data_IF_870761128133
#
_entry.id   IF_870761128133
#
_cell.length_a   1.000
_cell.length_b   1.000
_cell.length_c   1.000
_cell.angle_alpha   90.00
_cell.angle_beta   90.00
_cell.angle_gamma   90.00
#
_symmetry.space_group_name_H-M   'P 1'
#
loop_
_entity.id
_entity.type
_entity.pdbx_description
1 polymer ?
#
# COMPACT_ATOMS: atom_id res chain seq x y z
N UNK A 1 -7.57 -15.70 6.84
CA UNK A 1 -7.73 -14.32 6.77
C UNK A 1 -7.27 -13.94 8.68
N UNK A 2 -8.00 -14.70 9.38
CA UNK A 2 -7.67 -14.32 11.01
C UNK A 2 -6.09 -13.79 11.95
N UNK A 3 -4.69 -14.39 10.62
CA UNK A 3 -3.69 -13.74 11.56
C UNK A 3 -3.28 -12.58 10.94
N UNK A 4 -3.97 -11.70 9.85
CA UNK A 4 -4.40 -10.64 9.01
C UNK A 4 -5.35 -9.46 9.65
N UNK A 5 -6.24 -10.32 10.36
CA UNK A 5 -6.99 -9.32 11.04
C UNK A 5 -6.51 -9.01 12.70
N UNK A 6 -6.02 -10.12 13.18
CA UNK A 6 -5.35 -9.89 14.34
C UNK A 6 -3.96 -8.87 14.52
N UNK A 7 -3.43 -8.40 13.31
CA UNK A 7 -2.38 -7.50 13.17
C UNK A 7 -3.01 -6.32 12.91
N UNK A 8 -4.00 -6.06 12.38
CA UNK A 8 -5.26 -4.82 11.87
C UNK A 8 -5.47 -4.55 13.55
N UNK A 9 -6.01 -5.60 14.14
CA UNK A 9 -6.68 -5.34 15.83
C UNK A 9 -5.55 -4.43 16.74
N UNK A 10 -4.35 -5.21 16.84
CA UNK A 10 -2.97 -4.53 17.25
C UNK A 10 -2.53 -3.21 17.12
N UNK A 11 -2.63 -2.86 15.82
CA UNK A 11 -2.62 -1.88 14.88
C UNK A 11 -3.80 -0.56 15.40
N UNK A 12 -4.74 -1.26 15.27
CA UNK A 12 -5.97 -0.15 16.04
C UNK A 12 -5.37 -0.03 17.75
N UNK A 13 -5.43 -0.86 18.25
CA UNK A 13 -5.12 -1.20 19.52
C UNK A 13 -4.35 0.06 19.70
N UNK A 14 -2.61 -0.54 18.87
CA UNK A 14 -1.79 0.77 19.40
C UNK A 14 -1.93 2.47 19.35
N UNK A 15 -3.34 2.52 18.02
CA UNK A 15 -3.71 4.36 17.29
C UNK A 15 -4.72 4.46 18.50
N UNK A 16 -5.00 3.98 19.40
CA UNK A 16 -6.25 4.25 20.29
C UNK A 16 -7.50 4.00 19.41
N UNK A 17 -7.44 2.84 18.37
CA UNK A 17 -8.46 2.64 17.67
C UNK A 17 -8.73 3.30 16.40
N UNK A 18 -10.29 4.21 16.77
CA UNK A 18 -10.50 5.42 15.77
C UNK A 18 -10.32 6.28 16.07
N UNK A 19 -9.53 6.99 17.27
CA UNK A 19 -9.79 8.11 18.24
C UNK A 19 -9.59 9.10 17.16
N UNK A 20 -9.97 10.13 16.96
CA UNK A 20 -9.43 11.40 16.54
C UNK A 20 -11.04 12.04 15.20
N UNK A 21 -10.45 12.48 14.49
CA UNK A 21 -11.46 12.52 13.41
C UNK A 21 -11.67 11.37 12.75
N UNK A 22 -12.97 11.14 11.67
CA UNK A 22 -13.61 10.12 10.51
C UNK A 22 -12.04 10.10 9.22
N UNK A 23 -11.64 11.15 8.71
CA UNK A 23 -10.97 11.28 8.12
C UNK A 23 -9.62 10.72 8.36
N UNK A 24 -8.87 10.93 9.50
CA UNK A 24 -7.63 10.48 10.20
C UNK A 24 -7.52 9.14 10.46
N UNK A 25 -8.81 8.54 11.11
CA UNK A 25 -8.99 6.92 10.67
C UNK A 25 -8.96 6.53 9.40
N UNK A 26 -9.80 6.86 8.47
CA UNK A 26 -9.97 6.80 7.43
C UNK A 26 -8.26 6.54 6.80
N UNK A 27 -7.87 7.70 6.56
CA UNK A 27 -5.98 7.67 6.27
C UNK A 27 -5.43 6.66 6.73
N UNK A 28 -5.17 6.34 8.03
CA UNK A 28 -4.82 5.40 9.27
C UNK A 28 -5.01 4.07 8.43
N UNK A 29 -6.25 3.69 8.24
CA UNK A 29 -6.88 2.23 8.05
C UNK A 29 -5.85 2.26 6.64
N UNK A 30 -6.57 2.71 5.54
CA UNK A 30 -5.98 2.75 4.07
C UNK A 30 -4.27 2.42 4.11
N UNK A 31 -3.75 3.46 5.02
CA UNK A 31 -2.07 3.52 5.29
C UNK A 31 -1.52 2.34 5.39
N UNK A 32 -2.48 1.44 6.66
CA UNK A 32 -2.25 0.24 7.02
C UNK A 32 -2.66 -0.81 5.54
N UNK A 33 -3.89 -1.00 4.95
CA UNK A 33 -3.73 -2.18 3.65
C UNK A 33 -3.12 -1.28 2.81
N UNK A 34 -1.85 -0.31 2.38
CA UNK A 34 -1.18 -0.23 1.16
C UNK A 34 0.19 -0.48 2.08
N UNK A 35 0.59 -0.65 2.91
CA UNK A 35 1.59 -1.35 3.51
C UNK A 35 1.49 -2.90 3.49
N UNK A 36 0.53 -3.71 4.14
CA UNK A 36 0.30 -4.58 4.00
C UNK A 36 0.54 -5.25 3.01
N UNK A 37 -0.81 -4.86 1.59
CA UNK A 37 -0.22 -5.17 0.24
C UNK A 37 0.59 -4.91 -0.48
N UNK A 38 1.75 -3.85 -0.77
CA UNK A 38 2.71 -3.75 -1.52
C UNK A 38 3.69 -3.28 -1.35
N UNK A 39 4.33 -3.98 0.62
CA UNK A 39 5.44 -3.56 1.09
C UNK A 39 6.45 -5.29 0.20
N UNK A 40 7.91 -5.14 0.29
CA UNK A 40 8.17 -6.35 -0.28
C UNK A 40 7.89 -7.24 0.02
N UNK A 41 7.99 -8.55 -0.68
CA UNK A 41 8.04 -9.82 -0.87
C UNK A 41 8.65 -10.26 -0.41
N UNK A 42 8.82 -11.72 0.09
CA UNK A 42 9.83 -12.09 0.77
C UNK A 42 10.48 -12.67 -0.12
N UNK A 43 12.37 -13.00 -0.20
CA UNK A 43 13.54 -13.28 -1.23
C UNK A 43 12.68 -14.65 -1.49
N UNK A 44 12.21 -15.50 -1.19
CA UNK A 44 11.41 -16.44 -1.73
C UNK A 44 10.33 -16.20 -3.70
N UNK A 45 9.44 -15.61 -2.98
CA UNK A 45 8.75 -14.52 -4.07
C UNK A 45 9.28 -13.91 -5.20
N UNK A 46 10.46 -12.95 -4.33
CA UNK A 46 11.26 -12.24 -5.66
C UNK A 46 12.00 -13.23 -6.21
N UNK A 47 12.25 -14.26 -5.76
CA UNK A 47 13.78 -15.18 -7.07
C UNK A 47 12.09 -15.41 -8.42
N UNK A 48 11.13 -15.99 -7.64
CA UNK A 48 10.09 -16.07 -8.85
C UNK A 48 9.35 -14.82 -9.19
N UNK A 49 9.36 -14.36 -9.18
CA UNK A 49 8.88 -12.72 -9.86
C UNK A 49 9.44 -12.09 -10.54
N UNK A 50 10.64 -13.00 -11.17
CA UNK A 50 12.06 -12.37 -12.05
C UNK A 50 13.05 -11.24 -11.33
N UNK A 51 12.96 -11.08 -9.73
CA UNK A 51 13.59 -9.89 -9.27
C UNK A 51 12.51 -8.51 -9.25
N UNK A 52 11.11 -8.99 -9.51
CA UNK A 52 10.24 -7.82 -8.82
C UNK A 52 10.30 -7.99 -7.41
N UNK A 53 10.66 -6.99 -6.60
CA UNK A 53 10.60 -7.02 -5.00
C UNK A 53 9.41 -6.70 -4.70
N UNK A 54 8.51 -6.13 -5.19
CA UNK A 54 6.75 -5.55 -4.53
C UNK A 54 6.00 -5.52 -5.58
N UNK A 55 4.76 -6.31 -5.05
CA UNK A 55 3.33 -5.98 -5.39
C UNK A 55 3.10 -5.11 -6.33
N UNK A 56 3.66 -3.70 -6.52
CA UNK A 56 3.43 -2.98 -7.33
C UNK A 56 4.36 -2.87 -8.29
N UNK A 57 6.03 -3.20 -7.76
CA UNK A 57 6.45 -3.43 -8.93
C UNK A 57 6.39 -5.09 -10.11
N UNK A 58 5.22 -5.40 -9.31
CA UNK A 58 4.94 -6.84 -10.16
C UNK A 58 3.48 -6.16 -11.05
N UNK A 59 2.72 -5.49 -10.90
CA UNK A 59 1.08 -4.86 -11.25
C UNK A 59 1.89 -3.96 -12.62
N UNK A 60 2.63 -2.67 -12.50
CA UNK A 60 3.43 -2.25 -13.47
C UNK A 60 4.54 -3.26 -14.06
N UNK A 61 4.88 -4.34 -14.01
CA UNK A 61 6.00 -4.99 -14.92
C UNK A 61 7.50 -4.73 -14.44
N UNK A 62 7.37 -3.74 -13.94
CA UNK A 62 8.82 -2.83 -13.90
C UNK A 62 8.99 -2.21 -12.28
N UNK A 63 9.90 -1.58 -12.39
CA UNK A 63 10.41 -1.08 -11.38
C UNK A 63 10.86 0.77 -11.91
N UNK A 64 10.24 1.84 -11.26
CA UNK A 64 10.16 2.73 -11.28
C UNK A 64 11.62 3.81 -9.96
N UNK A 65 11.85 2.85 -8.78
CA UNK A 65 12.88 3.46 -8.04
C UNK A 65 13.22 2.04 -6.93
N UNK A 66 14.69 2.13 -6.47
CA UNK A 66 14.66 1.02 -5.84
C UNK A 66 14.35 1.10 -4.62
N UNK A 67 13.62 2.17 -3.91
CA UNK A 67 13.37 1.91 -2.58
C UNK A 67 11.39 1.84 -2.72
N UNK A 68 10.71 1.11 -2.46
CA UNK A 68 9.88 0.69 -2.61
C UNK A 68 9.11 1.09 -2.54
N UNK A 69 8.77 2.04 -1.06
CA UNK A 69 7.54 3.05 -0.98
C UNK A 69 7.56 4.05 -2.10
N UNK A 70 9.06 4.40 -2.21
CA UNK A 70 8.79 5.89 -3.36
C UNK A 70 8.29 4.77 -5.04
N UNK A 71 8.39 3.64 -4.85
CA UNK A 71 7.80 2.98 -6.41
C UNK A 71 6.29 3.19 -6.48
N UNK A 72 6.21 2.39 -4.89
CA UNK A 72 4.34 2.73 -5.02
C UNK A 72 3.73 4.02 -4.97
N UNK A 73 4.50 5.04 -4.62
CA UNK A 73 3.90 6.35 -4.33
C UNK A 73 4.04 6.95 -5.95
N UNK A 74 4.48 6.65 -6.59
CA UNK A 74 4.99 6.28 -8.06
C UNK A 74 3.86 6.18 -8.81
N UNK A 75 3.70 4.55 -8.92
CA UNK A 75 2.56 3.89 -9.05
C UNK A 75 1.15 4.66 -8.68
N UNK A 76 0.89 5.18 -7.53
CA UNK A 76 -0.49 5.48 -7.07
C UNK A 76 -0.54 6.86 -7.65
N UNK A 77 0.62 7.77 -8.02
CA UNK A 77 0.19 9.80 -8.35
C UNK A 77 -0.23 9.47 -9.50
N UNK A 78 -0.43 8.78 -10.29
CA UNK A 78 -1.01 8.89 -12.04
C UNK A 78 0.01 9.90 -12.91
N UNK A 79 1.03 10.11 -12.21
CA UNK A 79 1.97 10.85 -13.48
C UNK A 79 1.12 12.42 -13.10
N UNK A 80 0.61 12.84 -11.67
CA UNK A 80 -0.16 14.14 -11.58
C UNK A 80 -1.53 14.50 -12.37
N UNK A 81 -1.96 13.34 -12.93
CA UNK A 81 -3.27 13.35 -14.21
C UNK A 81 -4.33 13.24 -12.87
N UNK A 82 -4.61 14.12 -13.49
CA UNK A 82 -6.47 14.38 -12.57
C UNK A 82 -7.13 15.12 -12.91
N UNK A 83 -8.31 13.98 -14.08
CA UNK A 83 -8.68 14.46 -14.73
C UNK A 83 -9.99 14.80 -14.10
N UNK A 84 -10.74 16.05 -14.29
CA UNK A 84 -11.85 16.49 -13.57
C UNK A 84 -13.66 15.46 -13.34
N UNK A 85 -14.09 14.89 -12.77
CA UNK A 85 -14.96 14.41 -12.95
C UNK A 85 -15.95 14.97 -14.30
N UNK A 86 -15.86 13.78 -15.43
CA UNK A 86 -17.08 14.43 -16.29
C UNK A 86 -18.37 14.49 -15.85
N UNK A 87 -18.62 15.82 -16.26
CA UNK A 87 -20.23 16.01 -15.89
C UNK A 87 -21.00 15.22 -16.19
N UNK A 88 -22.20 14.73 -15.26
CA UNK A 88 -23.12 14.18 -15.67
C UNK A 88 -23.77 14.71 -16.28
#
# INVERSE_FOLDING_TARGET
MDRLLRRLDYRLYCTQHLHGTTEAAEQGVRGWALIHNFAPSCPETVRESAGLRSPAERLNGGRYHDEWLQNLLVSASLGGYRSPPRKA
#
